data_IF_416101757282
#
_entry.id   IF_416101757282
#
_cell.length_a   1.000
_cell.length_b   1.000
_cell.length_c   1.000
_cell.angle_alpha   90.00
_cell.angle_beta   90.00
_cell.angle_gamma   90.00
#
_symmetry.space_group_name_H-M   'P 1'
#
loop_
_entity.id
_entity.type
_entity.pdbx_description
1 polymer ?
#
# COMPACT_ATOMS: atom_id res chain seq x y z
N UNK A 1 -33.81 -10.68 -9.79
CA UNK A 1 -32.05 -11.40 -9.87
C UNK A 1 -31.80 -11.71 -8.27
N UNK A 2 -31.64 -13.27 -8.37
CA UNK A 2 -30.57 -13.96 -7.08
C UNK A 2 -29.03 -13.41 -7.03
N UNK A 3 -29.01 -12.91 -6.39
CA UNK A 3 -27.70 -12.68 -6.00
C UNK A 3 -27.38 -13.91 -5.15
N UNK A 4 -25.93 -14.47 -5.74
CA UNK A 4 -25.52 -15.29 -4.83
C UNK A 4 -24.52 -14.92 -3.42
N UNK A 5 -24.72 -15.96 -2.61
CA UNK A 5 -24.07 -15.25 -1.49
C UNK A 5 -22.69 -15.08 -1.49
N UNK A 6 -22.39 -13.93 -0.73
CA UNK A 6 -21.01 -13.92 -0.82
C UNK A 6 -20.09 -15.20 -0.21
N UNK A 7 -18.92 -15.20 -0.75
CA UNK A 7 -18.30 -16.68 -0.31
C UNK A 7 -17.53 -16.08 0.84
N UNK A 8 -17.19 -17.64 1.61
CA UNK A 8 -16.65 -17.44 2.82
C UNK A 8 -15.40 -16.50 3.13
N UNK A 9 -14.53 -17.04 1.86
CA UNK A 9 -13.49 -15.61 1.92
C UNK A 9 -13.79 -14.37 1.91
N UNK A 10 -14.48 -13.51 1.05
CA UNK A 10 -15.10 -12.25 1.16
C UNK A 10 -15.46 -11.93 2.17
N UNK A 11 -16.36 -12.88 2.90
CA UNK A 11 -16.63 -12.47 4.46
C UNK A 11 -15.37 -12.68 5.58
N UNK A 12 -14.51 -13.15 5.45
CA UNK A 12 -13.27 -13.13 5.75
C UNK A 12 -12.74 -11.69 6.22
N UNK A 13 -12.18 -11.36 4.58
CA UNK A 13 -11.74 -10.11 3.93
C UNK A 13 -12.33 -9.23 4.83
N UNK A 14 -13.29 -9.31 4.53
CA UNK A 14 -14.52 -8.35 5.26
C UNK A 14 -14.54 -7.73 6.70
N UNK A 15 -14.23 -9.01 7.11
CA UNK A 15 -14.20 -9.28 8.73
C UNK A 15 -12.83 -8.65 9.34
N UNK A 16 -11.58 -8.91 8.55
CA UNK A 16 -10.12 -8.53 9.09
C UNK A 16 -10.47 -7.01 8.89
N UNK A 17 -11.04 -6.88 7.98
CA UNK A 17 -11.35 -4.89 7.35
C UNK A 17 -11.70 -4.68 7.96
N UNK A 18 -13.14 -4.55 8.82
CA UNK A 18 -13.98 -4.45 10.35
C UNK A 18 -13.38 -4.39 11.43
N UNK A 19 -12.60 -5.36 11.73
CA UNK A 19 -12.03 -5.56 12.88
C UNK A 19 -10.64 -5.46 13.00
N UNK A 20 -10.22 -4.08 12.11
CA UNK A 20 -8.58 -4.57 11.69
C UNK A 20 -7.59 -3.87 12.84
N UNK A 21 -8.56 -2.94 13.97
CA UNK A 21 -7.28 -2.38 15.02
C UNK A 21 -7.38 -3.60 16.02
N UNK A 22 -8.18 -4.64 15.74
CA UNK A 22 -7.99 -6.04 16.97
C UNK A 22 -6.54 -6.20 16.14
N UNK A 23 -5.91 -5.96 15.12
CA UNK A 23 -4.87 -7.11 14.66
C UNK A 23 -3.39 -6.11 14.61
N UNK A 24 -4.07 -4.73 13.96
CA UNK A 24 -3.09 -3.92 14.10
C UNK A 24 -2.95 -3.01 14.76
N UNK A 25 -1.47 -2.08 15.52
CA UNK A 25 -1.71 -1.15 16.59
C UNK A 25 -0.59 0.15 15.74
N UNK A 26 -0.59 0.76 16.47
CA UNK A 26 0.37 2.35 16.34
C UNK A 26 1.63 2.09 16.18
N UNK A 27 2.51 1.49 16.23
CA UNK A 27 4.32 2.03 15.90
C UNK A 27 4.04 3.51 16.91
N UNK A 28 4.65 3.14 18.19
CA UNK A 28 5.30 3.50 19.04
C UNK A 28 6.54 3.46 19.12
N UNK A 29 7.28 4.11 18.21
CA UNK A 29 8.90 4.17 18.45
C UNK A 29 9.18 5.42 18.50
N UNK A 30 10.19 6.13 19.74
CA UNK A 30 10.13 7.85 19.98
C UNK A 30 11.10 7.73 19.22
N UNK A 31 11.73 8.68 18.05
CA UNK A 31 12.97 9.64 17.93
C UNK A 31 14.24 8.74 17.19
N UNK A 32 14.63 7.84 17.89
CA UNK A 32 15.60 6.89 17.34
C UNK A 32 15.54 5.93 16.85
N UNK A 33 16.54 6.26 15.12
CA UNK A 33 16.32 5.16 14.46
C UNK A 33 15.93 5.24 13.14
N UNK A 34 14.86 6.74 13.05
CA UNK A 34 14.00 6.12 11.85
C UNK A 34 14.40 6.93 10.33
N UNK A 35 15.83 6.98 10.26
CA UNK A 35 16.51 8.17 9.25
C UNK A 35 17.56 7.16 8.67
N UNK A 36 18.13 5.84 8.97
CA UNK A 36 19.57 5.38 9.00
C UNK A 36 19.29 4.01 7.62
N UNK A 37 18.17 3.89 7.37
CA UNK A 37 17.78 2.78 6.10
C UNK A 37 17.02 3.56 5.07
N UNK A 38 16.14 4.79 4.85
CA UNK A 38 15.76 5.36 3.73
C UNK A 38 16.56 6.12 3.23
N UNK A 39 17.67 5.91 2.41
CA UNK A 39 18.97 6.83 1.94
C UNK A 39 17.73 7.33 0.55
N UNK A 40 17.16 8.48 0.83
CA UNK A 40 16.41 9.38 -0.07
C UNK A 40 15.95 10.52 0.29
N UNK A 41 16.90 11.67 0.51
CA UNK A 41 16.31 13.06 -0.07
C UNK A 41 14.94 13.73 -0.04
N UNK A 42 14.47 14.44 1.06
CA UNK A 42 13.99 15.93 0.72
C UNK A 42 12.14 15.72 1.10
N UNK A 43 12.14 15.89 2.03
CA UNK A 43 10.86 16.64 2.38
C UNK A 43 11.13 17.10 4.20
N UNK A 44 10.96 18.41 4.25
CA UNK A 44 10.59 18.43 6.07
C UNK A 44 9.38 18.53 6.24
N UNK A 45 8.87 17.74 6.69
CA UNK A 45 7.58 17.30 7.25
C UNK A 45 7.46 16.35 8.77
N UNK A 46 8.35 17.09 9.58
CA UNK A 46 8.65 16.82 10.86
C UNK A 46 6.67 16.49 11.69
N UNK A 47 5.56 16.04 10.90
CA UNK A 47 4.55 15.31 11.69
C UNK A 47 5.35 13.66 11.94
N UNK A 48 4.55 13.35 13.11
CA UNK A 48 5.27 12.58 13.97
C UNK A 48 3.58 11.57 12.81
N UNK A 49 4.60 10.59 11.89
CA UNK A 49 3.91 10.32 10.72
C UNK A 49 3.53 8.87 11.57
N UNK A 50 1.82 8.53 12.01
CA UNK A 50 1.41 7.23 12.41
C UNK A 50 1.28 6.51 11.87
N UNK A 51 2.26 5.26 11.59
CA UNK A 51 2.53 3.95 11.16
C UNK A 51 1.96 2.88 12.31
N UNK A 52 1.19 2.08 11.28
CA UNK A 52 0.71 0.68 12.23
C UNK A 52 1.47 -0.76 11.63
N UNK A 53 1.40 -1.50 12.36
CA UNK A 53 2.15 -2.81 12.53
C UNK A 53 1.34 -3.69 12.56
N UNK A 54 1.44 -4.97 12.33
CA UNK A 54 0.65 -5.73 12.91
C UNK A 54 0.97 -6.10 14.82
N UNK A 55 0.19 -6.28 15.27
CA UNK A 55 0.55 -6.81 16.73
C UNK A 55 0.83 -8.12 17.44
N UNK A 56 0.83 -8.80 16.13
CA UNK A 56 2.20 -9.96 16.18
C UNK A 56 2.98 -9.86 14.80
N UNK A 57 4.23 -10.07 15.95
CA UNK A 57 5.41 -9.61 14.78
C UNK A 57 5.73 -11.01 13.69
N UNK A 58 4.96 -12.48 14.11
CA UNK A 58 5.46 -13.42 13.32
C UNK A 58 4.03 -13.83 12.34
N UNK A 59 3.42 -12.48 11.99
CA UNK A 59 2.30 -12.95 10.91
C UNK A 59 2.82 -12.21 9.98
N UNK A 60 2.97 -13.02 8.77
CA UNK A 60 3.26 -12.97 7.22
C UNK A 60 2.15 -13.79 6.35
N UNK A 61 1.82 -12.54 6.01
CA UNK A 61 0.78 -13.02 4.67
C UNK A 61 1.67 -13.58 3.36
N UNK A 62 0.55 -15.02 2.99
CA UNK A 62 1.40 -15.27 1.42
C UNK A 62 0.75 -14.41 0.52
N UNK A 63 1.41 -14.34 -0.65
CA UNK A 63 1.04 -13.69 -1.94
C UNK A 63 -0.97 -13.28 -2.57
N UNK A 64 -1.21 -14.77 -2.46
CA UNK A 64 -3.02 -14.90 -2.99
C UNK A 64 -3.46 -13.66 -1.68
N UNK A 65 -3.29 -14.06 -0.40
CA UNK A 65 -4.06 -13.60 0.71
C UNK A 65 -3.68 -12.15 0.91
N UNK A 66 -2.22 -11.55 0.80
CA UNK A 66 -2.39 -10.16 1.23
C UNK A 66 -2.30 -9.59 -0.07
N UNK A 67 -2.80 -10.23 -1.64
CA UNK A 67 -3.35 -8.99 -2.42
C UNK A 67 -4.53 -9.20 -2.49
N UNK A 68 -5.38 -9.82 -2.27
CA UNK A 68 -6.90 -10.14 -1.95
C UNK A 68 -6.75 -9.04 -0.79
N UNK A 69 -6.12 -8.94 0.29
CA UNK A 69 -6.99 -8.38 1.62
C UNK A 69 -6.52 -6.76 1.19
N UNK A 70 -5.42 -6.09 0.38
CA UNK A 70 -5.06 -5.20 -0.30
C UNK A 70 -5.88 -4.67 -1.00
N UNK A 71 -6.53 -5.41 -2.17
CA UNK A 71 -7.55 -5.02 -2.64
C UNK A 71 -8.99 -4.83 -2.29
N UNK A 72 -9.07 -5.21 -1.13
CA UNK A 72 -10.56 -5.01 0.15
C UNK A 72 -9.92 -3.76 0.81
N UNK A 73 -8.79 -3.59 1.00
CA UNK A 73 -8.17 -2.31 1.62
C UNK A 73 -8.70 -0.81 0.81
N UNK A 74 -8.46 -1.17 -0.56
CA UNK A 74 -8.85 -0.21 -1.51
C UNK A 74 -10.42 -0.11 -1.58
N UNK A 75 -11.01 -1.09 -2.20
CA UNK A 75 -12.23 -1.54 -2.15
C UNK A 75 -12.72 -0.15 -0.63
N UNK A 76 -12.42 -0.49 0.19
CA UNK A 76 -13.07 -0.03 1.62
C UNK A 76 -12.62 1.55 1.69
N UNK A 77 -11.50 1.91 0.90
CA UNK A 77 -11.10 3.26 1.12
C UNK A 77 -10.37 3.63 2.58
N UNK A 78 -9.68 2.42 2.85
CA UNK A 78 -8.74 2.28 4.84
C UNK A 78 -6.96 2.42 4.20
N UNK A 79 -6.90 2.12 2.67
CA UNK A 79 -5.46 2.02 2.50
C UNK A 79 -5.19 4.26 2.02
N UNK A 80 -4.38 3.84 3.36
CA UNK A 80 -3.25 5.89 2.91
C UNK A 80 -1.99 4.92 4.05
N UNK A 81 -1.15 5.59 3.87
CA UNK A 81 0.53 5.56 4.25
C UNK A 81 0.27 4.95 5.86
N UNK A 82 -0.12 5.66 6.61
CA UNK A 82 -0.42 4.59 8.10
C UNK A 82 -0.57 3.04 8.13
N UNK A 83 -1.45 2.80 6.87
CA UNK A 83 -2.42 1.42 6.82
C UNK A 83 -1.43 0.64 5.60
N UNK A 84 -0.66 0.86 4.58
CA UNK A 84 0.38 0.57 4.43
C UNK A 84 1.22 0.03 4.58
N UNK A 85 1.60 0.47 6.09
CA UNK A 85 3.05 0.07 6.39
C UNK A 85 2.73 -1.40 6.76
N UNK A 86 1.67 -1.81 6.94
CA UNK A 86 1.04 -3.60 7.36
C UNK A 86 1.78 -4.52 6.67
N UNK A 87 1.76 -4.01 4.79
CA UNK A 87 2.03 -4.43 3.73
C UNK A 87 3.28 -4.50 3.53
N UNK A 88 4.57 -4.32 4.47
CA UNK A 88 5.97 -4.06 4.27
C UNK A 88 6.32 -5.81 4.11
N UNK A 89 7.62 -5.92 3.09
CA UNK A 89 8.11 -7.39 2.98
C UNK A 89 8.12 -7.94 3.33
N UNK A 90 8.63 -7.63 5.00
CA UNK A 90 8.68 -8.54 6.16
C UNK A 90 6.93 -9.21 6.83
N UNK A 91 6.16 -8.42 6.36
CA UNK A 91 5.12 -8.91 6.61
C UNK A 91 3.71 -9.43 5.56
N UNK A 92 4.23 -9.14 4.21
CA UNK A 92 3.20 -9.62 3.48
C UNK A 92 4.53 -9.71 1.53
N UNK A 93 3.54 -10.13 1.20
CA UNK A 93 4.23 -10.47 -0.34
C UNK A 93 3.05 -10.03 -1.17
N UNK A 94 3.58 -8.96 -2.22
CA UNK A 94 3.23 -8.43 -3.09
C UNK A 94 3.76 -8.76 -4.43
N UNK A 95 2.83 -9.27 -5.58
CA UNK A 95 3.14 -9.30 -7.12
C UNK A 95 2.45 -8.63 -8.12
N UNK A 96 0.75 -8.59 -7.50
CA UNK A 96 -0.29 -7.76 -8.14
C UNK A 96 -0.45 -6.64 -7.66
N UNK A 97 -0.49 -5.85 -8.03
CA UNK A 97 -1.17 -4.54 -6.95
C UNK A 97 -2.31 -3.53 -7.78
N UNK A 98 -3.11 -3.09 -7.47
CA UNK A 98 -4.34 -2.42 -7.44
C UNK A 98 -4.75 -1.00 -6.70
N UNK A 99 -4.03 -0.24 -7.38
CA UNK A 99 -4.08 1.32 -6.12
C UNK A 99 -5.36 2.26 -6.98
N UNK A 100 -6.63 2.20 -6.96
CA UNK A 100 -7.71 2.59 -7.51
C UNK A 100 -8.26 3.94 -6.55
N UNK A 101 -7.86 5.20 -6.60
CA UNK A 101 -9.08 6.02 -6.09
C UNK A 101 -8.10 6.29 -5.08
N UNK A 102 -6.87 5.96 -4.51
CA UNK A 102 -6.48 5.86 -3.44
C UNK A 102 -5.73 7.82 -2.86
N UNK A 103 -6.47 8.54 -3.00
CA UNK A 103 -5.98 9.71 -2.72
C UNK A 103 -5.50 10.49 -1.53
N UNK A 104 -5.10 9.33 -0.59
CA UNK A 104 -4.61 9.41 0.92
C UNK A 104 -2.92 8.48 1.28
N UNK A 105 -2.80 8.10 -0.45
CA UNK A 105 -1.42 7.57 -0.42
C UNK A 105 -0.73 8.47 -1.31
N UNK A 106 0.65 8.68 -0.46
CA UNK A 106 1.40 9.92 -1.19
C UNK A 106 2.75 8.97 -1.47
N UNK A 107 3.65 9.63 -1.90
CA UNK A 107 5.17 9.13 -1.85
C UNK A 107 5.47 8.50 -1.38
N UNK A 108 5.08 8.89 0.26
CA UNK A 108 6.41 7.51 1.13
C UNK A 108 5.50 6.57 1.55
N UNK A 109 4.06 6.19 1.41
CA UNK A 109 3.34 4.76 0.61
C UNK A 109 3.83 3.95 -0.38
N UNK A 110 4.60 4.61 -1.25
CA UNK A 110 4.60 3.93 -2.62
C UNK A 110 6.22 2.89 -2.39
N UNK A 111 7.16 3.99 -1.13
CA UNK A 111 7.96 3.12 -0.72
C UNK A 111 7.74 1.63 -0.23
N UNK A 112 6.68 1.47 0.54
CA UNK A 112 6.60 0.14 0.69
C UNK A 112 5.92 -0.70 -0.57
N UNK A 113 5.42 -0.27 -1.62
CA UNK A 113 5.66 -1.34 -2.65
C UNK A 113 7.05 -1.17 -3.50
N UNK A 114 7.83 -0.36 -2.97
CA UNK A 114 9.18 -0.75 -3.79
C UNK A 114 9.58 -2.43 -2.76
N UNK A 115 9.66 -2.58 -1.74
CA UNK A 115 9.98 -3.43 -1.07
C UNK A 115 9.93 -4.70 -2.08
N UNK A 116 8.42 -4.95 -2.09
CA UNK A 116 7.54 -6.07 -3.36
C UNK A 116 8.25 -6.16 -4.64
N UNK A 117 8.67 -7.45 -4.84
CA UNK A 117 8.68 -7.81 -6.39
C UNK A 117 7.47 -7.42 -7.15
N UNK A 118 7.10 -6.63 -7.58
CA UNK A 118 5.51 -5.82 -8.22
C UNK A 118 5.88 -6.71 -9.88
N UNK A 119 5.36 -7.34 -9.80
CA UNK A 119 4.77 -7.51 -11.36
C UNK A 119 3.65 -7.04 -12.55
N UNK A 120 2.96 -6.59 -11.68
CA UNK A 120 1.62 -6.17 -12.28
C UNK A 120 1.29 -4.65 -11.82
N UNK A 121 1.47 -3.69 -12.04
CA UNK A 121 1.11 -2.67 -10.92
C UNK A 121 0.07 -1.88 -11.95
N UNK A 122 -1.69 -2.14 -11.34
CA UNK A 122 -2.52 -0.96 -11.96
C UNK A 122 -2.83 0.49 -10.79
N UNK A 123 -2.96 1.35 -11.87
CA UNK A 123 -2.56 2.86 -10.67
C UNK A 123 -3.85 3.87 -11.57
N UNK A 124 -4.85 3.93 -10.70
CA UNK A 124 -5.94 4.67 -11.32
C UNK A 124 -6.61 5.77 -10.67
N UNK A 125 -6.18 6.68 -10.83
CA UNK A 125 -6.87 8.10 -10.06
C UNK A 125 -5.94 8.23 -9.11
N UNK A 126 -4.87 8.00 -8.74
CA UNK A 126 -4.12 8.45 -7.69
C UNK A 126 -3.54 10.42 -7.88
N UNK A 127 -4.14 11.01 -7.35
CA UNK A 127 -3.94 12.60 -6.97
C UNK A 127 -2.69 12.68 -6.28
N UNK A 128 -1.80 12.52 -5.32
CA UNK A 128 -0.69 12.80 -4.27
C UNK A 128 0.71 12.16 -5.26
N UNK A 129 0.52 11.28 -6.57
CA UNK A 129 1.77 10.56 -7.17
C UNK A 129 2.05 10.94 -8.13
N UNK A 130 3.27 10.89 -8.39
CA UNK A 130 4.05 11.35 -10.02
C UNK A 130 3.98 9.94 -10.56
N UNK A 131 3.81 9.53 -11.66
CA UNK A 131 4.88 8.66 -12.32
C UNK A 131 6.65 8.71 -11.76
N UNK A 132 6.78 9.31 -12.08
CA UNK A 132 8.76 9.54 -11.37
C UNK A 132 8.53 8.77 -10.34
N UNK A 133 7.76 8.71 -9.46
CA UNK A 133 7.64 8.37 -7.94
C UNK A 133 7.10 7.23 -7.82
N UNK A 134 6.30 6.49 -8.74
CA UNK A 134 5.66 4.83 -9.10
C UNK A 134 7.00 4.31 -9.78
N UNK A 135 8.20 4.59 -11.27
CA UNK A 135 9.15 4.21 -11.52
C UNK A 135 10.40 4.10 -10.89
N UNK A 136 10.48 4.35 -9.99
CA UNK A 136 11.63 4.92 -8.77
C UNK A 136 12.68 5.26 -10.49
N UNK A 137 14.02 5.40 -9.78
CA UNK A 137 15.08 5.90 -10.50
C UNK A 137 15.92 4.77 -10.99
N UNK A 138 16.37 3.51 -10.96
CA UNK A 138 16.73 2.54 -11.08
C UNK A 138 15.85 1.47 -11.85
N UNK A 139 15.71 1.71 -13.25
CA UNK A 139 14.81 0.75 -14.29
C UNK A 139 15.36 -0.52 -13.90
N UNK A 140 15.04 -1.26 -13.25
CA UNK A 140 15.14 -2.89 -13.22
C UNK A 140 13.69 -3.41 -13.01
N UNK A 141 13.26 -3.86 -13.93
CA UNK A 141 11.89 -4.98 -14.46
C UNK A 141 10.59 -3.68 -14.53
N UNK A 142 10.83 -3.55 -15.53
CA UNK A 142 9.59 -2.75 -15.47
C UNK A 142 8.15 -3.38 -15.18
N UNK A 143 7.36 -3.49 -14.35
CA UNK A 143 6.18 -3.97 -14.40
C UNK A 143 5.06 -3.80 -15.32
N UNK A 144 4.10 -4.29 -15.93
CA UNK A 144 2.91 -3.97 -16.56
C UNK A 144 2.42 -3.30 -16.15
N UNK A 145 2.52 -1.63 -15.97
CA UNK A 145 2.05 -0.29 -15.30
C UNK A 145 1.00 0.31 -16.21
N UNK A 146 -0.41 -0.10 -15.99
CA UNK A 146 -1.67 0.41 -16.22
C UNK A 146 -1.51 1.80 -15.59
N UNK A 147 -1.70 3.00 -16.47
CA UNK A 147 -1.79 3.89 -15.61
C UNK A 147 -3.25 4.77 -16.75
N UNK A 148 -3.86 5.28 -16.06
CA UNK A 148 -5.14 5.87 -16.44
C UNK A 148 -4.79 7.24 -17.23
N UNK A 149 -5.48 7.88 -18.12
CA UNK A 149 -5.12 9.16 -18.59
C UNK A 149 -4.84 10.31 -17.99
N UNK A 150 -6.04 10.47 -16.72
CA UNK A 150 -5.91 11.47 -15.71
C UNK A 150 -5.01 11.68 -15.07
N UNK A 151 -3.80 10.33 -14.77
CA UNK A 151 -2.38 10.27 -14.23
C UNK A 151 -1.81 10.77 -14.72
N UNK A 152 -1.73 10.61 -16.06
CA UNK A 152 -0.87 10.84 -17.48
C UNK A 152 -1.11 12.47 -17.87
N UNK A 153 -2.10 12.92 -18.09
CA UNK A 153 -2.39 14.25 -17.81
C UNK A 153 -1.63 15.57 -17.31
N UNK A 154 -1.36 14.92 -15.80
CA UNK A 154 -0.69 15.50 -15.04
C UNK A 154 1.00 15.30 -15.12
N UNK A 155 1.35 14.97 -16.42
CA UNK A 155 3.13 15.20 -16.43
C UNK A 155 3.15 15.85 -17.27
N UNK A 156 2.06 16.63 -18.29
CA UNK A 156 2.06 17.53 -19.40
C UNK A 156 1.82 19.19 -18.85
N UNK A 157 1.59 19.39 -17.23
CA UNK A 157 1.44 20.77 -16.73
C UNK A 157 2.49 20.61 -15.45
#
# INVERSE_FOLDING_TARGET
MFESPNTLEELCLDTICENMLTYIEPQIETKEGWWEKIESTDDYDDEIEKRYIFRDPEIFLINEISEKLMEKFVEKRLLCDATLNIFTESNTKLRNVKLKNCGKVSKKGMHILKQHKIVDLECVNLKNISIGQILGKKYMFLPKIYLNLSTLFRLFK
#
